data_IF_929352632073
#
_entry.id   IF_929352632073
#
_cell.length_a   1.000
_cell.length_b   1.000
_cell.length_c   1.000
_cell.angle_alpha   90.00
_cell.angle_beta   90.00
_cell.angle_gamma   90.00
#
_symmetry.space_group_name_H-M   'P 1'
#
loop_
_entity.id
_entity.type
_entity.pdbx_description
1 polymer ?
#
# COMPACT_ATOMS: atom_id res chain seq x y z
N UNK A 1 55.41 10.84 2.48
CA UNK A 1 53.51 10.33 2.79
C UNK A 1 53.07 10.24 1.32
N UNK A 2 53.47 8.66 0.84
CA UNK A 2 52.92 8.56 -0.13
C UNK A 2 51.05 8.39 -0.18
N UNK A 3 50.96 8.58 -1.93
CA UNK A 3 49.34 8.85 -2.52
C UNK A 3 48.58 7.72 -2.40
N UNK A 4 48.60 6.58 -1.06
CA UNK A 4 48.46 5.20 -1.77
C UNK A 4 46.85 5.37 -0.55
N UNK A 5 46.64 6.17 0.32
CA UNK A 5 45.36 6.22 1.23
C UNK A 5 44.29 6.41 0.50
N UNK A 6 44.12 6.66 -0.91
CA UNK A 6 42.82 7.11 -1.74
C UNK A 6 41.79 5.84 -1.53
N UNK A 7 41.22 5.74 -0.98
CA UNK A 7 40.50 4.77 -0.44
C UNK A 7 39.71 4.69 -1.99
N UNK A 8 39.67 3.62 -2.48
CA UNK A 8 39.26 2.87 -4.23
C UNK A 8 37.70 3.48 -4.12
N UNK A 9 37.78 4.21 -5.54
CA UNK A 9 36.17 4.57 -5.83
C UNK A 9 35.47 3.51 -6.14
N UNK A 10 35.62 2.26 -6.33
CA UNK A 10 34.66 1.40 -6.67
C UNK A 10 33.77 0.73 -5.08
N UNK A 11 34.93 1.31 -3.78
CA UNK A 11 34.21 1.50 -2.54
C UNK A 11 33.04 2.22 -2.88
N UNK A 12 33.06 3.19 -3.27
CA UNK A 12 32.20 4.41 -3.14
C UNK A 12 30.85 4.09 -3.93
N UNK A 13 31.08 3.80 -5.13
CA UNK A 13 29.75 3.13 -6.13
C UNK A 13 29.43 1.71 -6.25
N UNK A 14 29.75 1.15 -4.82
CA UNK A 14 29.50 -0.57 -4.66
C UNK A 14 27.95 -0.82 -4.40
N UNK A 15 27.14 -1.27 -5.30
CA UNK A 15 25.60 -1.18 -5.18
C UNK A 15 25.88 -2.35 -4.11
N UNK A 16 25.44 -1.92 -2.97
CA UNK A 16 25.45 -3.30 -1.79
C UNK A 16 24.17 -3.38 -1.91
N UNK A 17 23.84 -4.25 -2.12
CA UNK A 17 21.99 -4.93 -2.27
C UNK A 17 21.88 -5.27 -0.79
N UNK A 18 21.24 -4.62 -0.26
CA UNK A 18 21.14 -4.02 1.33
C UNK A 18 20.42 -5.59 1.50
N UNK A 19 21.14 -6.36 2.23
CA UNK A 19 20.42 -7.73 2.73
C UNK A 19 20.46 -7.01 4.10
N UNK A 20 19.03 -6.78 4.25
CA UNK A 20 18.68 -6.93 6.07
C UNK A 20 19.39 -7.50 7.02
N UNK A 21 19.89 -7.19 8.21
CA UNK A 21 20.18 -7.61 9.28
C UNK A 21 20.27 -9.14 9.60
N UNK A 22 19.17 -9.87 9.14
CA UNK A 22 18.75 -11.45 9.13
C UNK A 22 19.28 -11.86 7.86
N UNK A 23 19.87 -11.75 7.34
CA UNK A 23 19.99 -12.13 5.95
C UNK A 23 19.09 -12.57 4.79
N UNK A 24 17.90 -11.46 5.28
CA UNK A 24 16.49 -11.92 4.15
C UNK A 24 17.09 -10.59 3.72
N UNK A 25 16.25 -11.24 1.92
CA UNK A 25 16.37 -9.49 0.45
C UNK A 25 14.99 -8.82 1.29
N UNK A 26 15.53 -7.56 1.31
CA UNK A 26 14.37 -6.55 1.81
C UNK A 26 12.91 -6.56 1.22
N UNK A 27 11.94 -7.12 1.09
CA UNK A 27 10.74 -7.22 0.29
C UNK A 27 10.59 -5.66 -0.41
N UNK A 28 10.66 -5.66 -1.80
CA UNK A 28 10.87 -4.26 -2.40
C UNK A 28 9.37 -3.44 -2.05
N UNK A 29 9.01 -2.60 -1.80
CA UNK A 29 8.03 -1.64 -1.62
C UNK A 29 7.19 -1.69 -2.85
N UNK A 30 5.74 -1.65 -3.23
CA UNK A 30 5.19 -1.47 -4.51
C UNK A 30 4.91 0.01 -4.38
N UNK A 31 5.85 0.64 -5.16
CA UNK A 31 5.80 1.54 -5.78
C UNK A 31 4.64 2.20 -6.37
N UNK A 32 4.23 1.35 -7.38
CA UNK A 32 2.52 2.00 -7.97
C UNK A 32 1.80 2.10 -6.80
N UNK A 33 1.57 1.38 -5.98
CA UNK A 33 0.46 1.58 -5.06
C UNK A 33 0.81 2.24 -4.23
N UNK A 34 2.23 2.23 -3.58
CA UNK A 34 2.51 3.81 -2.64
C UNK A 34 2.34 5.28 -3.47
N UNK A 35 2.26 5.16 -4.96
CA UNK A 35 2.24 6.74 -5.39
C UNK A 35 0.63 6.63 -5.88
N UNK A 36 -0.53 5.77 -5.43
CA UNK A 36 -1.74 5.42 -6.05
C UNK A 36 -2.82 6.77 -4.98
N UNK A 37 -3.83 7.14 -5.68
CA UNK A 37 -4.25 8.33 -4.86
C UNK A 37 -5.10 7.25 -3.80
N UNK A 38 -5.16 6.15 -3.65
CA UNK A 38 -5.28 5.06 -2.03
C UNK A 38 -4.24 5.64 -0.99
N UNK A 39 -3.28 6.26 -1.36
CA UNK A 39 -2.08 6.44 -0.46
C UNK A 39 -2.94 7.75 0.56
N UNK A 40 -3.78 8.61 -0.18
CA UNK A 40 -4.00 9.63 0.03
C UNK A 40 -5.45 9.35 1.32
N UNK A 41 -6.02 7.99 1.56
CA UNK A 41 -6.56 7.53 2.39
C UNK A 41 -6.04 7.33 4.05
N UNK A 42 -6.36 7.94 5.20
CA UNK A 42 -5.71 7.78 6.45
C UNK A 42 -5.18 6.64 6.37
N UNK A 43 -4.11 6.01 7.37
CA UNK A 43 -3.59 4.57 7.69
C UNK A 43 -4.33 3.74 6.02
N UNK A 44 -3.82 4.15 5.16
CA UNK A 44 -4.44 2.65 4.39
C UNK A 44 -3.11 1.46 3.96
N UNK A 45 -3.50 0.24 3.73
CA UNK A 45 -2.80 -0.20 3.85
C UNK A 45 -1.83 -0.62 2.17
N UNK A 46 -0.85 -0.57 1.87
CA UNK A 46 -0.14 -0.17 0.66
C UNK A 46 -0.63 -2.04 0.01
N UNK A 47 -1.00 -3.06 0.63
CA UNK A 47 -1.24 -3.98 -0.50
C UNK A 47 -2.63 -3.73 -0.67
N UNK A 48 -3.62 -3.67 -0.05
CA UNK A 48 -5.38 -3.12 -0.19
C UNK A 48 -5.26 -1.99 -1.29
N UNK A 49 -4.32 -0.62 -1.31
CA UNK A 49 -4.14 0.26 -2.10
C UNK A 49 -3.34 -0.91 -3.53
N UNK A 50 -2.84 -1.42 -3.58
CA UNK A 50 -2.32 -2.49 -4.85
C UNK A 50 -4.01 -3.61 -5.27
N UNK A 51 -4.40 -3.96 -4.30
CA UNK A 51 -5.58 -4.92 -4.85
C UNK A 51 -6.28 -3.91 -5.00
N UNK A 52 -6.41 -2.86 -4.94
CA UNK A 52 -7.63 -1.99 -5.71
C UNK A 52 -7.11 -1.71 -6.99
N UNK A 53 -6.12 -1.21 -7.06
CA UNK A 53 -5.14 -1.07 -8.60
C UNK A 53 -5.46 -1.91 -9.95
N UNK A 54 -5.05 -3.21 -9.03
CA UNK A 54 -5.61 -4.55 -9.51
C UNK A 54 -6.35 -4.76 -10.29
N UNK A 55 -8.03 -4.35 -9.72
CA UNK A 55 -9.45 -4.49 -10.56
C UNK A 55 -9.53 -3.82 -10.77
N UNK A 56 -8.53 -2.52 -11.14
CA UNK A 56 -8.94 -1.45 -11.95
C UNK A 56 -9.25 0.10 -11.39
N UNK A 57 -9.01 0.08 -10.35
CA UNK A 57 -9.36 1.28 -9.50
C UNK A 57 -8.14 1.83 -9.09
N UNK A 58 -8.55 2.97 -10.14
CA UNK A 58 -7.25 4.54 -10.06
C UNK A 58 -7.28 5.56 -9.71
N UNK A 59 -8.72 6.05 -9.15
CA UNK A 59 -9.13 7.12 -8.53
C UNK A 59 -9.62 7.21 -7.04
N UNK A 60 -10.05 8.37 -6.26
CA UNK A 60 -10.66 7.93 -5.03
C UNK A 60 -12.25 7.84 -5.48
N UNK A 61 -12.67 8.62 -6.43
CA UNK A 61 -14.37 8.86 -6.19
C UNK A 61 -14.96 7.55 -7.47
N UNK A 62 -13.93 6.72 -7.86
CA UNK A 62 -14.39 5.48 -8.54
C UNK A 62 -15.14 4.54 -7.40
N UNK A 63 -14.85 4.67 -6.04
CA UNK A 63 -15.01 3.64 -4.92
C UNK A 63 -16.34 4.79 -4.52
N UNK A 64 -16.52 5.80 -4.54
CA UNK A 64 -18.23 6.17 -4.51
C UNK A 64 -19.29 5.34 -5.36
N UNK A 65 -20.38 5.42 -3.82
CA UNK A 65 -21.71 4.50 -4.25
C UNK A 65 -20.76 3.14 -4.73
N UNK A 66 -19.89 2.85 -4.34
CA UNK A 66 -19.65 0.83 -4.43
C UNK A 66 -20.06 0.63 -3.06
N UNK A 67 -20.65 -0.86 -2.52
CA UNK A 67 -20.29 -1.69 -1.56
C UNK A 67 -19.04 -1.91 -1.62
N UNK A 68 -18.13 -1.97 -0.18
CA UNK A 68 -17.70 -2.52 0.25
C UNK A 68 -17.00 -3.91 -0.04
N UNK A 69 -18.14 -4.39 0.14
CA UNK A 69 -18.32 -5.59 0.11
C UNK A 69 -18.21 -6.75 -1.50
N UNK A 70 -18.92 -6.01 -2.72
CA UNK A 70 -18.40 -5.93 -4.10
C UNK A 70 -17.32 -6.02 -4.33
N UNK A 71 -16.47 -4.97 -3.65
CA UNK A 71 -15.28 -4.26 -4.09
C UNK A 71 -14.57 -5.68 -3.47
N UNK A 72 -14.60 -5.96 -2.31
CA UNK A 72 -13.76 -7.00 -1.94
C UNK A 72 -14.35 -8.63 -2.96
N UNK A 73 -15.57 -8.98 -3.10
CA UNK A 73 -15.46 -10.15 -4.17
C UNK A 73 -14.93 -10.00 -5.37
N UNK A 74 -14.76 -8.46 -5.88
CA UNK A 74 -13.74 -8.70 -7.14
C UNK A 74 -12.10 -8.49 -7.10
N UNK A 75 -12.23 -7.98 -5.89
CA UNK A 75 -10.80 -8.46 -5.56
C UNK A 75 -10.25 -9.96 -5.05
N UNK A 76 -11.39 -11.10 -4.73
CA UNK A 76 -11.40 -12.66 -4.56
C UNK A 76 -11.79 -12.75 -5.67
N UNK A 77 -11.99 -12.65 -6.80
CA UNK A 77 -12.14 -12.94 -8.20
C UNK A 77 -10.74 -12.70 -8.70
N UNK A 78 -9.74 -12.27 -8.58
CA UNK A 78 -8.59 -11.90 -9.30
C UNK A 78 -7.63 -12.73 -8.15
N UNK A 79 -7.92 -13.16 -6.47
CA UNK A 79 -7.33 -13.38 -5.43
C UNK A 79 -8.09 -14.11 -5.02
N UNK A 80 -8.23 -15.56 -5.13
CA UNK A 80 -9.08 -15.74 -4.38
C UNK A 80 -8.16 -15.93 -2.36
N UNK A 81 -6.91 -16.44 -2.56
CA UNK A 81 -6.91 -16.58 -1.16
C UNK A 81 -6.88 -15.11 -0.38
N UNK A 82 -7.54 -14.03 -0.69
CA UNK A 82 -7.45 -12.20 -0.26
C UNK A 82 -8.16 -13.01 1.33
N UNK A 83 -7.17 -12.13 2.18
CA UNK A 83 -7.14 -12.12 3.55
C UNK A 83 -8.61 -11.14 4.28
N UNK A 84 -9.68 -11.36 4.87
CA UNK A 84 -10.94 -10.94 5.42
C UNK A 84 -10.21 -9.67 6.25
N UNK A 85 -9.16 -9.63 6.52
CA UNK A 85 -8.79 -8.46 7.67
C UNK A 85 -8.66 -6.91 6.63
N UNK A 86 -8.78 -7.31 5.02
CA UNK A 86 -8.76 -6.33 4.09
C UNK A 86 -10.25 -5.64 3.58
N UNK A 87 -11.21 -6.22 4.56
CA UNK A 87 -12.76 -5.52 4.51
C UNK A 87 -12.81 -4.25 4.90
N UNK A 88 -12.12 -4.37 6.18
CA UNK A 88 -12.41 -3.08 6.96
C UNK A 88 -11.65 -1.81 6.44
N UNK A 89 -10.71 -2.42 5.65
CA UNK A 89 -9.64 -0.91 4.71
C UNK A 89 -10.62 -1.06 3.69
N UNK A 90 -11.52 -1.64 2.58
CA UNK A 90 -12.50 -1.22 1.71
C UNK A 90 -13.67 -0.33 1.91
N UNK A 91 -14.10 -0.83 3.63
CA UNK A 91 -15.24 0.12 4.18
C UNK A 91 -14.66 1.78 4.41
N UNK A 92 -13.53 1.36 4.99
CA UNK A 92 -12.76 3.02 5.34
C UNK A 92 -12.57 3.94 3.72
N UNK A 93 -11.98 3.31 3.01
CA UNK A 93 -12.01 3.64 1.44
C UNK A 93 -13.25 4.12 0.92
N UNK A 94 -14.06 3.45 0.76
CA UNK A 94 -15.44 3.79 0.64
C UNK A 94 -16.11 5.11 1.04
N UNK A 95 -15.72 5.06 2.51
CA UNK A 95 -16.34 6.09 4.09
C UNK A 95 -15.40 7.45 3.13
N UNK A 96 -14.52 7.09 3.06
CA UNK A 96 -13.58 8.66 2.37
C UNK A 96 -14.00 8.85 1.47
N UNK A 97 -14.73 8.05 0.11
CA UNK A 97 -14.25 8.67 -0.80
C UNK A 97 -16.06 9.17 -1.22
N UNK A 98 -16.79 8.71 -0.17
CA UNK A 98 -17.97 9.66 -0.37
C UNK A 98 -18.09 10.72 0.74
N UNK A 99 -17.17 10.97 1.68
CA UNK A 99 -17.19 12.04 2.50
C UNK A 99 -15.83 13.24 2.15
N UNK A 100 -16.19 13.90 2.09
CA UNK A 100 -15.30 15.12 1.47
C UNK A 100 -14.63 15.89 2.88
N UNK A 101 -15.18 15.85 3.42
CA UNK A 101 -15.00 16.15 5.54
C UNK A 101 -15.34 14.95 6.36
N UNK A 102 -14.30 13.85 6.17
CA UNK A 102 -14.57 12.49 6.45
C UNK A 102 -13.93 12.74 8.01
N UNK A 103 -15.17 12.24 9.48
CA UNK A 103 -14.62 12.33 10.87
C UNK A 103 -13.19 11.71 10.63
N UNK A 104 -11.96 11.65 11.26
CA UNK A 104 -10.62 11.72 11.32
C UNK A 104 -10.92 9.67 12.43
N UNK A 105 -11.76 10.06 13.28
CA UNK A 105 -12.15 8.94 14.23
C UNK A 105 -12.63 7.86 13.08
N UNK A 106 -13.40 7.81 11.80
CA UNK A 106 -13.61 6.73 11.36
C UNK A 106 -13.04 6.28 10.38
N UNK A 107 -11.78 7.24 10.10
CA UNK A 107 -10.56 7.44 9.28
C UNK A 107 -9.50 5.87 10.02
N UNK A 108 -9.98 4.80 10.97
CA UNK A 108 -9.13 3.83 11.33
C UNK A 108 -9.79 2.42 11.04
N UNK A 109 -9.09 1.51 10.12
CA UNK A 109 -9.77 -0.02 9.78
C UNK A 109 -10.45 -0.20 10.90
N UNK A 110 -9.91 -0.53 12.51
CA UNK A 110 -10.82 -0.86 13.52
C UNK A 110 -12.51 -0.57 13.78
N UNK A 111 -12.60 0.85 13.22
CA UNK A 111 -14.11 1.14 13.29
C UNK A 111 -14.85 0.34 12.33
N UNK A 112 -14.45 -0.29 11.61
CA UNK A 112 -14.70 -1.08 10.79
C UNK A 112 -14.85 -2.94 10.30
N UNK A 113 -14.13 -2.83 11.69
CA UNK A 113 -14.02 -3.96 12.29
C UNK A 113 -15.63 -5.54 12.26
N UNK A 114 -16.94 -4.30 12.21
CA UNK A 114 -17.86 -5.59 12.75
C UNK A 114 -18.29 -6.06 11.27
#
# INVERSE_FOLDING_TARGET
MAIEDIISLDAFFSNKKEVGPNGKKKKKVDREALASPMMRIPRMDVRVARDLIDIGVKELYELEGRAPDSVFEEIKKRKPDSPDWILPYLKMAVYFAENEDADPKMLHPQEWMD
#
